data_IF_454309798306
#
_entry.id   IF_454309798306
#
_cell.length_a   1.000
_cell.length_b   1.000
_cell.length_c   1.000
_cell.angle_alpha   90.00
_cell.angle_beta   90.00
_cell.angle_gamma   90.00
#
_symmetry.space_group_name_H-M   'P 1'
#
loop_
_entity.id
_entity.type
_entity.pdbx_description
1 polymer ?
#
# COMPACT_ATOMS: atom_id res chain seq x y z
N UNK A 1 -17.18 5.35 5.63
CA UNK A 1 -16.23 5.61 6.03
C UNK A 1 -16.20 4.06 6.44
N UNK A 2 -17.41 3.30 7.16
CA UNK A 2 -17.42 2.05 7.73
C UNK A 2 -17.33 0.72 6.75
N UNK A 3 -17.26 0.87 5.30
CA UNK A 3 -17.40 0.21 4.76
C UNK A 3 -16.19 0.21 3.64
N UNK A 4 -15.23 1.27 3.54
CA UNK A 4 -13.77 0.98 3.21
C UNK A 4 -12.97 0.66 4.33
N UNK A 5 -12.89 0.56 5.56
CA UNK A 5 -12.15 -0.27 6.45
C UNK A 5 -12.53 -1.87 6.73
N UNK A 6 -13.90 -2.06 6.19
CA UNK A 6 -14.26 -3.44 6.57
C UNK A 6 -13.75 -4.29 4.79
N UNK A 7 -13.50 -3.40 3.87
CA UNK A 7 -13.28 -3.68 2.94
C UNK A 7 -11.73 -3.75 2.96
N UNK A 8 -10.46 -3.22 3.22
CA UNK A 8 -9.27 -2.99 3.91
C UNK A 8 -9.42 -4.25 4.87
N UNK A 9 -9.71 -4.41 5.85
CA UNK A 9 -9.61 -5.66 6.77
C UNK A 9 -9.90 -6.93 6.11
N UNK A 10 -10.84 -7.18 5.19
CA UNK A 10 -11.25 -8.63 4.16
C UNK A 10 -9.97 -8.65 3.45
N UNK A 11 -9.25 -7.69 2.90
CA UNK A 11 -7.89 -7.76 2.47
C UNK A 11 -6.78 -8.21 2.81
N UNK A 12 -6.28 -7.87 4.33
CA UNK A 12 -5.35 -7.78 5.05
C UNK A 12 -5.68 -9.63 5.64
N UNK A 13 -6.68 -9.96 5.49
CA UNK A 13 -7.17 -11.54 5.97
C UNK A 13 -6.77 -12.16 4.98
N UNK A 14 -7.38 -11.67 3.83
CA UNK A 14 -6.68 -12.76 2.42
C UNK A 14 -5.57 -12.61 2.08
N UNK A 15 -4.72 -11.47 2.56
CA UNK A 15 -3.27 -11.72 2.61
C UNK A 15 -2.46 -12.83 3.64
N UNK A 16 -2.69 -12.41 4.97
CA UNK A 16 -2.64 -13.15 5.75
C UNK A 16 -2.67 -14.72 5.63
N UNK A 17 -4.06 -15.13 4.93
CA UNK A 17 -4.16 -16.56 4.38
C UNK A 17 -3.93 -17.18 3.49
N UNK A 18 -3.15 -15.93 2.98
CA UNK A 18 -2.15 -16.66 1.16
C UNK A 18 -0.98 -16.15 1.46
N UNK A 19 0.18 -17.24 2.15
CA UNK A 19 1.66 -17.18 2.28
C UNK A 19 1.94 -17.63 0.78
N UNK A 20 1.13 -18.53 0.16
CA UNK A 20 1.87 -18.48 -1.27
C UNK A 20 2.73 -17.62 -1.97
N UNK A 21 4.11 -17.95 -2.44
CA UNK A 21 5.14 -16.82 -3.17
C UNK A 21 4.17 -16.98 -4.77
N UNK A 22 2.91 -16.12 -4.89
CA UNK A 22 2.61 -16.67 -5.87
C UNK A 22 2.53 -15.10 -7.00
N UNK A 23 1.27 -14.89 -7.98
CA UNK A 23 1.04 -13.38 -8.79
C UNK A 23 -0.43 -13.54 -7.88
N UNK A 24 -0.74 -14.36 -7.25
CA UNK A 24 -2.41 -13.42 -6.50
C UNK A 24 -1.58 -13.04 -4.96
N UNK A 25 -1.00 -13.15 -4.24
CA UNK A 25 -0.01 -12.88 -3.40
C UNK A 25 0.66 -11.76 -3.68
N UNK A 26 1.00 -10.83 -4.90
CA UNK A 26 1.29 -10.05 -5.44
C UNK A 26 0.86 -8.83 -5.39
N UNK A 27 -1.14 -9.05 -6.15
CA UNK A 27 -1.86 -8.89 -5.75
C UNK A 27 -3.28 -8.54 -4.90
N UNK A 28 -2.72 -9.03 -4.03
CA UNK A 28 -3.43 -9.26 -2.39
C UNK A 28 -2.31 -8.34 -1.56
N UNK A 29 -0.88 -7.73 -1.83
CA UNK A 29 -0.13 -7.16 -1.25
C UNK A 29 -0.10 -5.67 -2.01
N UNK A 30 -0.59 -5.55 -3.04
CA UNK A 30 -0.75 -4.87 -4.27
C UNK A 30 -2.27 -3.37 -3.59
N UNK A 31 -3.03 -4.65 -3.40
CA UNK A 31 -4.53 -4.52 -2.58
C UNK A 31 -4.57 -3.73 -1.47
N UNK A 32 -3.63 -4.29 -0.60
CA UNK A 32 -3.83 -3.69 0.55
C UNK A 32 -2.67 -2.60 0.84
N UNK A 33 -2.06 -2.26 0.38
CA UNK A 33 -0.86 -1.59 0.22
C UNK A 33 -1.72 0.17 -0.17
N UNK A 34 -2.43 -0.16 -1.19
CA UNK A 34 -3.71 0.36 -1.79
C UNK A 34 -4.36 1.40 -0.75
N UNK A 35 -4.80 0.54 -0.22
CA UNK A 35 -5.88 0.72 0.67
C UNK A 35 -5.44 1.33 2.19
N UNK A 36 -3.91 1.37 2.30
CA UNK A 36 -3.49 1.81 3.54
C UNK A 36 -2.56 2.94 3.11
N UNK A 37 -2.99 3.74 1.74
CA UNK A 37 -1.78 4.44 1.29
C UNK A 37 -1.98 6.00 2.17
N UNK A 38 -3.65 6.14 2.14
CA UNK A 38 -3.73 7.38 2.90
C UNK A 38 -3.92 6.81 4.83
N UNK A 39 -4.20 6.44 5.22
CA UNK A 39 -4.06 6.06 6.56
C UNK A 39 -2.70 6.15 6.91
N UNK A 40 -2.36 5.14 6.38
CA UNK A 40 -0.63 4.76 6.78
C UNK A 40 0.26 4.60 5.50
N UNK A 41 0.33 5.50 5.32
CA UNK A 41 1.70 5.43 4.07
C UNK A 41 2.89 4.91 3.96
N UNK A 42 3.23 4.37 5.54
CA UNK A 42 4.52 3.75 5.98
C UNK A 42 4.25 2.57 5.55
N UNK A 43 3.11 1.72 6.18
CA UNK A 43 3.23 0.36 5.75
C UNK A 43 2.81 0.57 4.30
N UNK A 44 1.41 0.89 3.51
CA UNK A 44 2.24 0.50 2.34
C UNK A 44 3.08 0.88 1.66
N UNK A 45 4.14 1.79 2.09
CA UNK A 45 5.38 1.66 0.99
C UNK A 45 6.26 0.00 1.12
N UNK A 46 5.39 -0.37 2.57
CA UNK A 46 6.18 -1.91 2.79
C UNK A 46 5.62 -2.89 2.09
N UNK A 47 4.41 -3.47 1.71
CA UNK A 47 3.64 -3.44 1.17
C UNK A 47 3.96 -4.03 -0.10
N UNK A 48 4.35 -2.44 -1.00
CA UNK A 48 4.49 -1.92 -2.37
C UNK A 48 5.96 -3.06 -2.41
N UNK A 49 6.67 -2.82 -1.36
CA UNK A 49 7.87 -3.21 -1.89
C UNK A 49 8.15 -4.87 -1.53
N UNK A 50 6.92 -5.29 -0.82
CA UNK A 50 6.96 -6.68 -0.73
C UNK A 50 6.40 -7.06 -2.53
N UNK A 51 5.10 -6.46 -2.74
CA UNK A 51 4.73 -6.73 -3.65
C UNK A 51 5.89 -6.67 -5.22
N UNK A 52 6.52 -5.46 -5.41
CA UNK A 52 7.80 -5.28 -6.16
C UNK A 52 8.41 -6.46 -6.42
N UNK A 53 9.38 -6.69 -5.21
CA UNK A 53 10.41 -8.27 -5.08
C UNK A 53 9.53 -9.24 -5.49
N UNK A 54 8.00 -9.50 -4.92
CA UNK A 54 7.43 -10.81 -5.88
C UNK A 54 7.14 -10.99 -6.69
N UNK A 55 6.94 -9.71 -8.07
CA UNK A 55 6.51 -9.44 -8.53
C UNK A 55 7.78 -9.83 -9.59
N UNK A 56 8.80 -8.98 -9.42
CA UNK A 56 10.44 -9.30 -10.18
C UNK A 56 10.47 -10.69 -10.18
N UNK A 57 10.50 -11.27 -9.09
CA UNK A 57 10.91 -12.89 -8.84
C UNK A 57 10.07 -13.47 -10.13
N UNK A 58 8.79 -13.12 -10.24
CA UNK A 58 7.84 -14.11 -11.14
C UNK A 58 7.72 -13.71 -12.16
N UNK A 59 8.44 -12.28 -12.54
CA UNK A 59 8.25 -11.44 -13.55
C UNK A 59 6.73 -11.50 -14.22
N UNK A 60 6.30 -11.14 -13.19
CA UNK A 60 5.01 -10.27 -13.52
C UNK A 60 4.70 -8.79 -13.65
N UNK A 61 5.19 -8.45 -14.64
CA UNK A 61 5.26 -6.89 -14.72
C UNK A 61 3.89 -6.27 -14.68
N UNK A 62 2.47 -7.00 -15.01
CA UNK A 62 1.23 -5.72 -14.15
C UNK A 62 1.60 -5.62 -12.44
N UNK A 63 1.59 -6.86 -12.02
CA UNK A 63 2.35 -6.73 -10.35
C UNK A 63 2.96 -5.88 -10.32
N UNK A 64 4.24 -5.64 -10.82
CA UNK A 64 5.43 -4.74 -10.53
C UNK A 64 4.88 -3.15 -11.09
N UNK A 65 3.52 -3.11 -11.76
CA UNK A 65 3.62 -1.73 -12.37
C UNK A 65 2.35 -1.66 -11.12
N UNK A 66 1.88 -1.80 -10.40
CA UNK A 66 0.87 -1.81 -9.49
C UNK A 66 1.63 -1.36 -8.32
N UNK A 67 2.75 -2.03 -8.11
CA UNK A 67 3.30 -1.81 -7.37
C UNK A 67 4.48 -0.68 -7.12
N UNK A 68 4.50 -0.47 -7.89
CA UNK A 68 5.35 1.46 -8.30
C UNK A 68 4.35 2.66 -8.38
N UNK A 69 3.00 1.62 -8.96
CA UNK A 69 1.76 3.25 -8.74
C UNK A 69 1.45 3.13 -6.96
N UNK A 70 1.86 1.85 -6.36
CA UNK A 70 1.22 1.92 -5.03
C UNK A 70 2.16 3.06 -3.97
N UNK A 71 3.75 2.73 -4.23
CA UNK A 71 4.20 3.12 -3.50
C UNK A 71 4.93 4.55 -3.95
N UNK A 72 4.22 5.31 -5.27
CA UNK A 72 4.28 6.78 -5.82
C UNK A 72 2.72 7.47 -4.98
N UNK A 73 1.55 6.86 -4.86
CA UNK A 73 0.54 7.57 -3.96
C UNK A 73 1.22 6.95 -2.27
N UNK A 74 1.74 6.78 -1.84
CA UNK A 74 2.30 6.53 -0.80
C UNK A 74 3.25 7.40 -0.33
N UNK A 75 4.27 7.59 -1.30
CA UNK A 75 5.19 8.68 -1.16
C UNK A 75 4.52 10.07 -1.28
N UNK A 76 3.49 10.26 -2.16
CA UNK A 76 2.68 11.45 -1.93
C UNK A 76 1.83 12.00 -0.86
N UNK A 77 1.08 10.80 -0.38
CA UNK A 77 0.42 10.93 1.03
C UNK A 77 1.72 11.56 2.28
N UNK A 78 2.88 10.91 2.12
CA UNK A 78 4.21 11.27 3.31
C UNK A 78 4.23 12.06 3.15
N UNK A 79 4.48 13.26 1.82
CA UNK A 79 5.26 14.36 2.02
C UNK A 79 3.94 15.43 2.18
N UNK A 80 3.15 14.73 2.18
CA UNK A 80 1.52 16.02 2.23
C UNK A 80 1.50 15.89 3.84
N UNK A 81 1.66 14.87 4.66
CA UNK A 81 1.84 14.68 5.76
C UNK A 81 2.90 15.24 6.41
N UNK A 82 3.74 15.12 6.24
CA UNK A 82 4.84 16.16 6.68
C UNK A 82 4.92 17.87 6.50
N UNK A 83 4.15 18.22 5.39
CA UNK A 83 4.34 19.64 4.95
C UNK A 83 2.76 20.08 6.00
N UNK A 84 2.39 18.87 6.71
CA UNK A 84 1.14 19.59 7.25
C UNK A 84 1.10 19.99 8.79
N UNK A 85 2.42 19.25 9.18
CA UNK A 85 2.91 19.64 10.58
C UNK A 85 3.00 21.13 10.86
N UNK A 86 3.51 21.58 10.19
CA UNK A 86 3.97 23.43 10.27
C UNK A 86 3.02 24.24 10.74
N UNK A 87 1.99 23.57 9.31
CA UNK A 87 0.54 24.77 9.41
C UNK A 87 0.22 24.77 10.20
N UNK A 88 -0.12 23.64 11.02
CA UNK A 88 -1.32 23.75 12.27
C UNK A 88 -0.49 24.70 13.42
N UNK A 89 0.90 24.66 13.15
CA UNK A 89 1.77 25.50 14.64
C UNK A 89 1.79 26.86 14.32
N UNK A 90 1.29 27.91 13.07
CA UNK A 90 1.37 28.87 12.98
C UNK A 90 -0.17 30.46 13.08
N UNK A 91 -1.24 29.24 13.34
CA UNK A 91 -2.56 29.94 14.17
C UNK A 91 -2.62 30.06 15.19
N UNK A 92 -1.87 30.65 15.72
CA UNK A 92 -2.02 31.36 17.42
C UNK A 92 -1.85 32.58 17.44
#
# INVERSE_FOLDING_TARGET
MEDQQQTLQHKLDALAQHPARDRERVDLLNAAGEGLAVDDPRQALNYAAEALQLAETLSYERGRGYALGVSGFAHYMLSDHEQAGPLFFQAK
#
